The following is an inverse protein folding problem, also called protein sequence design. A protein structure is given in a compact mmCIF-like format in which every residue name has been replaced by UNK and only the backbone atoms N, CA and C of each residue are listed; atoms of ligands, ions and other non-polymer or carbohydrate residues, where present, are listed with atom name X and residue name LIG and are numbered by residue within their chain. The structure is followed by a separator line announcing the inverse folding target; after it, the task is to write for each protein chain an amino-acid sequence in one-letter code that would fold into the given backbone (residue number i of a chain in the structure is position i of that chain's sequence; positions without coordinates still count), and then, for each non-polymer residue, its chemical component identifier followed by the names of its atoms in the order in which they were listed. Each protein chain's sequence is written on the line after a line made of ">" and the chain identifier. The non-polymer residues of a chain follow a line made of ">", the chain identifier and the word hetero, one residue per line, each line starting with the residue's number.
data_IF_713107240854
#
_entry.id   IF_713107240854
#
_cell.length_a   1.000
_cell.length_b   1.000
_cell.length_c   1.000
_cell.angle_alpha   90.00
_cell.angle_beta   90.00
_cell.angle_gamma   90.00
#
_symmetry.space_group_name_H-M   'P 1'
#
loop_
_entity.id
_entity.type
_entity.pdbx_description
1 polymer ?
#
# COMPACT_ATOMS: atom_id res chain seq x y z
N UNK A 1 -2.29 13.27 7.11
CA UNK A 1 -3.93 12.90 7.22
C UNK A 1 -4.98 13.27 6.06
N UNK A 2 -5.28 11.99 5.60
CA UNK A 2 -6.33 12.71 4.45
C UNK A 2 -7.33 13.22 4.64
N UNK A 3 -7.62 13.79 5.89
CA UNK A 3 -8.68 14.78 6.38
C UNK A 3 -8.39 16.45 5.94
N UNK A 4 -6.68 16.82 6.17
CA UNK A 4 -6.50 17.99 5.85
C UNK A 4 -6.78 18.58 4.47
N UNK A 5 -6.25 17.39 3.34
CA UNK A 5 -6.80 17.38 1.76
C UNK A 5 -8.14 18.23 1.57
N UNK A 6 -9.46 16.70 2.54
CA UNK A 6 -10.50 17.27 1.81
C UNK A 6 -10.94 18.45 2.84
N UNK A 7 -10.24 19.00 3.26
CA UNK A 7 -10.58 20.46 3.98
C UNK A 7 -10.32 21.50 3.19
N UNK A 8 -8.92 21.42 2.89
CA UNK A 8 -8.08 22.29 1.91
C UNK A 8 -9.01 22.21 0.21
N UNK A 9 -9.37 21.58 -0.27
CA UNK A 9 -10.15 20.83 -1.64
C UNK A 9 -11.74 22.13 -1.14
N UNK A 10 -12.41 21.83 -0.27
CA UNK A 10 -13.56 22.38 0.07
C UNK A 10 -13.34 23.97 0.14
N UNK A 11 -12.27 24.76 1.08
CA UNK A 11 -11.90 25.79 1.11
C UNK A 11 -11.66 26.35 -0.17
N UNK A 12 -10.55 25.47 -0.87
CA UNK A 12 -10.60 25.98 -2.22
C UNK A 12 -11.80 26.56 -3.00
N UNK A 13 -12.49 25.24 -2.97
CA UNK A 13 -14.27 24.97 -4.13
C UNK A 13 -14.76 26.48 -3.34
N UNK A 14 -14.95 26.92 -2.38
CA UNK A 14 -16.01 27.74 -1.58
C UNK A 14 -15.18 29.28 -1.88
N UNK A 15 -14.00 29.57 -1.75
CA UNK A 15 -13.31 30.87 -2.49
C UNK A 15 -13.42 30.91 -3.92
N UNK A 16 -13.32 30.03 -4.83
CA UNK A 16 -13.67 29.95 -6.38
C UNK A 16 -14.75 30.03 -6.81
N UNK A 17 -15.96 30.36 -5.66
CA UNK A 17 -17.52 30.56 -5.91
C UNK A 17 -17.38 31.95 -5.74
N UNK A 18 -16.36 32.49 -4.87
CA UNK A 18 -16.66 34.14 -4.57
C UNK A 18 -17.12 34.15 -3.05
N UNK A 19 -17.21 33.04 -2.46
CA UNK A 19 -17.44 33.34 -0.96
C UNK A 19 -16.50 34.43 -0.22
N UNK A 20 -16.11 35.00 0.07
CA UNK A 20 -15.71 35.81 1.31
C UNK A 20 -14.79 34.40 2.28
N UNK A 21 -13.59 34.83 2.34
CA UNK A 21 -12.82 33.87 3.58
C UNK A 21 -12.83 33.75 4.68
N UNK A 22 -13.87 34.82 5.44
CA UNK A 22 -14.81 34.96 6.60
C UNK A 22 -16.04 34.11 6.76
N UNK A 23 -16.34 33.89 5.43
CA UNK A 23 -17.54 32.96 5.32
C UNK A 23 -17.03 31.46 5.10
N UNK A 24 -16.55 31.66 4.81
CA UNK A 24 -15.55 30.01 4.20
C UNK A 24 -14.90 29.51 5.80
N UNK A 25 -14.13 30.43 6.16
CA UNK A 25 -13.78 29.99 7.83
C UNK A 25 -15.09 29.57 8.86
N UNK A 26 -16.00 30.33 8.68
CA UNK A 26 -17.58 29.88 9.90
C UNK A 26 -17.91 28.59 9.19
N UNK A 27 -18.39 28.03 7.84
CA UNK A 27 -18.64 27.10 7.35
C UNK A 27 -18.28 25.64 7.38
N UNK A 28 -16.77 26.22 7.72
CA UNK A 28 -15.45 24.96 7.68
C UNK A 28 -15.13 24.86 8.91
N UNK A 29 -15.58 25.49 10.09
CA UNK A 29 -14.68 25.58 11.40
C UNK A 29 -13.66 26.07 11.75
N UNK A 30 -12.94 26.77 10.93
CA UNK A 30 -11.68 26.94 10.69
C UNK A 30 -10.99 28.65 11.02
N UNK A 31 -9.70 28.59 11.15
CA UNK A 31 -9.70 30.51 11.48
C UNK A 31 -9.69 30.94 10.26
N UNK A 32 -10.05 32.20 9.77
CA UNK A 32 -9.73 32.79 8.78
C UNK A 32 -8.32 33.17 8.67
N UNK A 33 -7.39 33.19 8.74
CA UNK A 33 -6.29 33.32 8.95
C UNK A 33 -5.67 31.75 7.47
N UNK A 34 -6.18 30.08 8.50
CA UNK A 34 -5.66 29.29 7.73
C UNK A 34 -6.44 29.52 6.56
N UNK A 35 -7.59 29.46 6.43
CA UNK A 35 -8.33 29.58 5.11
C UNK A 35 -7.53 30.65 4.04
N UNK A 36 -6.53 31.49 4.44
CA UNK A 36 -6.01 32.64 3.80
C UNK A 36 -4.57 31.78 3.61
N UNK A 37 -3.95 31.32 4.13
CA UNK A 37 -2.44 30.49 4.06
C UNK A 37 -2.70 29.47 2.63
N UNK A 38 -4.27 29.28 2.79
CA UNK A 38 -4.52 27.74 1.72
C UNK A 38 -4.42 28.62 0.81
N UNK A 39 -5.16 29.53 0.32
CA UNK A 39 -5.54 30.21 -0.56
C UNK A 39 -4.47 30.79 -1.58
N UNK A 40 -3.34 31.54 -0.65
CA UNK A 40 -2.52 31.88 -1.26
C UNK A 40 -1.24 31.26 -1.60
N UNK A 41 -1.61 29.81 -1.10
CA UNK A 41 -0.38 28.70 -1.57
C UNK A 41 -1.25 27.86 -3.19
N UNK A 42 -2.34 27.92 -2.66
CA UNK A 42 -2.92 27.22 -4.01
C UNK A 42 -2.69 28.47 -4.76
N UNK A 43 -2.69 30.07 -5.15
CA UNK A 43 -2.36 30.79 -6.20
C UNK A 43 -1.48 30.24 -6.72
N UNK A 44 -0.25 30.25 -5.44
CA UNK A 44 1.57 30.46 -5.79
C UNK A 44 1.69 29.02 -6.37
N UNK A 45 1.02 27.97 -6.24
CA UNK A 45 1.47 26.22 -6.25
C UNK A 45 0.28 25.76 -6.66
N UNK A 46 -0.64 25.99 -7.56
CA UNK A 46 -1.84 25.46 -8.04
C UNK A 46 -1.40 24.43 -8.71
N UNK A 47 -2.50 23.27 -8.76
CA UNK A 47 -2.11 21.89 -9.49
C UNK A 47 -2.01 21.86 -10.91
N UNK A 48 -0.78 21.59 -10.94
CA UNK A 48 0.23 21.36 -12.04
C UNK A 48 -0.59 20.72 -12.89
N UNK A 49 -1.37 19.21 -12.41
CA UNK A 49 -1.85 18.10 -13.02
C UNK A 49 -3.36 18.70 -13.17
N UNK A 50 -3.73 18.21 -14.03
CA UNK A 50 -4.93 18.19 -15.06
C UNK A 50 -6.13 17.09 -14.55
N UNK A 51 -7.03 16.83 -14.21
CA UNK A 51 -8.20 15.86 -14.33
C UNK A 51 -8.01 14.50 -15.02
N UNK A 52 -7.76 15.08 -16.19
CA UNK A 52 -7.53 13.94 -17.35
C UNK A 52 -5.85 13.41 -17.51
N UNK A 53 -4.72 14.28 -16.91
CA UNK A 53 -3.66 13.46 -16.61
C UNK A 53 -3.65 12.72 -15.44
N UNK A 54 -4.13 12.98 -14.31
CA UNK A 54 -4.48 12.44 -12.74
C UNK A 54 -5.31 10.60 -13.23
N UNK A 55 -6.22 10.93 -13.98
CA UNK A 55 -6.93 9.74 -14.91
C UNK A 55 -6.04 8.78 -15.33
N UNK A 56 -5.08 9.42 -16.45
CA UNK A 56 -4.07 8.12 -16.83
C UNK A 56 -3.02 7.56 -16.27
N UNK A 57 -2.60 8.82 -15.23
CA UNK A 57 -1.80 7.81 -14.08
C UNK A 57 -2.45 6.90 -13.30
N UNK A 58 -3.43 7.27 -12.79
CA UNK A 58 -4.42 6.21 -12.15
C UNK A 58 -4.74 5.03 -12.80
N UNK A 59 -4.70 4.79 -14.11
CA UNK A 59 -4.66 3.55 -15.04
C UNK A 59 -3.34 3.00 -15.12
N UNK A 60 -2.37 4.02 -15.26
CA UNK A 60 -1.36 3.25 -14.88
C UNK A 60 -0.58 2.52 -13.87
N UNK A 61 -1.08 3.15 -12.96
CA UNK A 61 -0.81 2.60 -11.33
C UNK A 61 -1.64 0.86 -11.47
N UNK A 62 -2.85 1.52 -12.07
CA UNK A 62 -3.99 -0.13 -12.17
C UNK A 62 -3.11 -1.42 -12.77
N UNK A 63 -2.89 -0.98 -13.95
CA UNK A 63 -1.96 -1.59 -14.96
C UNK A 63 -1.09 -2.65 -14.29
N UNK A 64 -0.12 -1.60 -13.42
CA UNK A 64 1.25 -2.63 -12.54
C UNK A 64 1.45 -1.85 -11.20
N UNK A 65 0.34 -2.56 -10.15
CA UNK A 65 0.24 -1.83 -8.73
C UNK A 65 1.60 -2.34 -8.35
N UNK A 66 2.59 -2.89 -8.90
CA UNK A 66 3.71 -3.07 -8.37
C UNK A 66 5.29 -1.65 -8.89
N UNK A 67 4.59 -1.27 -10.08
CA UNK A 67 5.33 0.16 -10.45
C UNK A 67 5.94 0.55 -9.46
N UNK A 68 7.12 1.06 -9.09
CA UNK A 68 7.54 2.65 -8.50
C UNK A 68 7.16 4.15 -9.31
N UNK A 69 7.08 4.89 -7.97
CA UNK A 69 7.08 6.14 -8.66
C UNK A 69 7.87 6.68 -9.84
N UNK A 70 9.15 6.35 -9.71
CA UNK A 70 10.09 6.64 -10.98
C UNK A 70 9.47 5.98 -12.29
N UNK A 71 9.27 4.61 -12.23
CA UNK A 71 8.45 3.78 -13.30
C UNK A 71 7.18 4.90 -13.78
N UNK A 72 6.36 4.67 -12.60
CA UNK A 72 4.80 5.70 -13.39
C UNK A 72 5.45 6.81 -14.07
N UNK A 73 6.47 7.59 -13.19
CA UNK A 73 6.52 8.81 -13.84
C UNK A 73 7.23 8.77 -15.46
N UNK A 74 7.88 8.04 -15.66
CA UNK A 74 8.60 7.58 -17.01
C UNK A 74 7.55 7.67 -18.15
N UNK A 75 6.96 6.40 -17.48
CA UNK A 75 5.24 6.24 -18.58
C UNK A 75 4.80 7.29 -18.46
N UNK A 76 4.25 8.04 -17.81
CA UNK A 76 3.70 9.27 -17.71
C UNK A 76 4.15 10.26 -18.20
N UNK A 77 5.45 10.61 -18.63
CA UNK A 77 6.11 11.89 -19.43
C UNK A 77 5.51 11.68 -20.95
N UNK A 78 5.99 10.14 -21.41
CA UNK A 78 5.39 9.71 -22.88
C UNK A 78 3.72 10.40 -23.50
N UNK A 79 3.40 10.92 -22.16
CA UNK A 79 2.38 11.47 -22.57
C UNK A 79 2.11 13.18 -22.53
N UNK A 80 3.26 13.11 -22.26
CA UNK A 80 3.66 14.93 -22.66
C UNK A 80 4.27 15.79 -21.19
N UNK A 81 3.61 14.79 -20.02
CA UNK A 81 3.49 15.66 -18.59
C UNK A 81 5.34 14.95 -18.14
N UNK A 82 6.03 16.18 -18.14
CA UNK A 82 6.82 16.34 -17.02
C UNK A 82 6.71 16.87 -15.83
N UNK A 83 7.18 16.35 -14.72
CA UNK A 83 6.82 16.19 -13.37
C UNK A 83 8.02 15.42 -12.75
N UNK A 84 8.37 15.38 -11.51
CA UNK A 84 9.17 15.13 -10.55
C UNK A 84 8.13 14.15 -9.82
N UNK A 85 8.70 12.87 -9.62
CA UNK A 85 8.57 11.80 -8.72
C UNK A 85 7.53 12.10 -7.39
N UNK A 86 8.03 13.01 -6.86
CA UNK A 86 7.31 13.92 -5.80
C UNK A 86 5.78 14.28 -6.19
N UNK A 87 5.50 14.62 -7.45
CA UNK A 87 4.10 14.72 -7.80
C UNK A 87 3.53 13.56 -7.94
N UNK A 88 4.01 12.83 -8.95
CA UNK A 88 3.44 11.47 -8.64
C UNK A 88 2.78 10.58 -7.43
N UNK A 89 3.81 10.71 -6.65
CA UNK A 89 3.40 10.32 -5.02
C UNK A 89 2.35 10.96 -4.57
N UNK A 90 2.42 12.45 -4.40
CA UNK A 90 1.18 13.04 -4.17
C UNK A 90 -0.31 12.84 -4.64
N UNK A 91 0.17 12.73 -5.99
CA UNK A 91 -1.26 12.51 -6.85
C UNK A 91 -1.97 11.28 -6.89
N UNK A 92 -1.22 10.44 -6.20
CA UNK A 92 -1.53 9.25 -5.80
C UNK A 92 -1.94 9.06 -4.32
N UNK A 93 -1.58 9.37 -3.64
CA UNK A 93 -2.03 9.82 -2.03
C UNK A 93 -3.34 10.45 -2.27
N UNK A 94 -3.17 11.59 -2.72
CA UNK A 94 -4.38 12.27 -3.21
C UNK A 94 -6.14 11.29 -4.00
N UNK A 95 -5.52 10.77 -4.88
CA UNK A 95 -6.60 9.77 -5.29
C UNK A 95 -6.36 8.91 -4.09
N UNK A 96 -6.27 8.18 -3.05
CA UNK A 96 -6.06 7.40 -2.03
C UNK A 96 -5.01 6.45 -2.53
N UNK A 97 -4.03 6.13 -3.25
CA UNK A 97 -3.84 4.89 -3.28
C UNK A 97 -2.35 4.74 -2.24
N UNK A 98 -1.64 3.85 -1.72
CA UNK A 98 -0.81 3.91 -0.47
C UNK A 98 -0.48 2.51 -0.84
N UNK A 99 1.10 2.44 -0.90
CA UNK A 99 2.10 1.74 -1.35
C UNK A 99 2.63 0.64 -0.23
N UNK A 100 2.04 -0.50 -0.39
CA UNK A 100 2.03 -1.85 0.44
C UNK A 100 3.04 -2.46 0.20
N UNK A 101 4.10 -2.89 1.13
CA UNK A 101 4.75 -4.16 0.78
C UNK A 101 4.23 -5.75 0.54
N UNK A 102 4.22 -6.35 -0.87
CA UNK A 102 3.38 -7.45 -0.29
C UNK A 102 4.52 -8.51 0.36
N UNK A 103 3.47 -9.61 1.39
CA UNK A 103 3.90 -10.58 2.23
C UNK A 103 4.69 -11.05 1.15
N UNK A 104 5.97 -12.15 1.51
CA UNK A 104 6.90 -12.94 0.91
C UNK A 104 5.57 -14.40 1.35
N UNK A 105 5.51 -14.87 -0.31
CA UNK A 105 4.87 -16.43 -0.21
C UNK A 105 5.90 -17.53 -0.94
N UNK A 106 6.05 -18.90 -0.98
CA UNK A 106 6.21 -19.46 -1.47
C UNK A 106 5.61 -19.67 -2.98
N UNK A 107 6.53 -19.77 -3.90
CA UNK A 107 6.50 -19.54 -5.27
C UNK A 107 5.18 -21.07 -5.51
N UNK A 108 4.15 -21.18 -6.47
CA UNK A 108 3.51 -22.50 -6.12
C UNK A 108 3.60 -22.12 -7.82
N UNK A 109 3.55 -24.03 -8.31
CA UNK A 109 3.77 -24.47 -9.68
C UNK A 109 2.09 -24.51 -10.13
N UNK A 110 1.65 -24.46 -11.18
CA UNK A 110 0.05 -24.90 -11.52
C UNK A 110 -0.55 -25.54 -11.26
N UNK A 111 0.68 -26.66 -11.18
CA UNK A 111 0.11 -27.99 -10.94
C UNK A 111 -0.16 -28.33 -9.24
N UNK A 112 0.44 -27.73 -8.56
CA UNK A 112 0.46 -27.65 -6.94
C UNK A 112 -0.84 -26.88 -6.76
N UNK A 113 -0.95 -25.35 -7.35
CA UNK A 113 -2.08 -24.83 -6.65
C UNK A 113 -3.44 -25.36 -7.64
N UNK A 114 -3.77 -26.35 -8.60
CA UNK A 114 -4.73 -26.95 -8.92
C UNK A 114 -4.92 -28.37 -7.95
N UNK A 115 -3.46 -28.97 -7.50
CA UNK A 115 -4.15 -30.34 -6.11
C UNK A 115 -4.58 -29.42 -4.82
N UNK A 116 -3.98 -28.44 -4.63
CA UNK A 116 -4.21 -27.81 -3.21
C UNK A 116 -5.48 -27.15 -3.13
N UNK A 117 -6.03 -26.52 -4.28
CA UNK A 117 -7.63 -26.28 -4.56
C UNK A 117 -8.53 -27.21 -4.37
N UNK A 118 -8.03 -28.43 -5.16
CA UNK A 118 -8.97 -29.69 -5.60
C UNK A 118 -9.01 -30.06 -3.76
N UNK A 119 -7.97 -30.14 -2.90
CA UNK A 119 -7.96 -31.15 -1.90
C UNK A 119 -9.05 -29.49 -1.14
N UNK A 120 -8.82 -28.70 -0.57
CA UNK A 120 -9.58 -27.82 -0.22
C UNK A 120 -11.04 -27.62 -0.63
N UNK A 121 -11.43 -28.23 -1.59
CA UNK A 121 -12.92 -28.01 -1.96
C UNK A 121 -13.95 -29.43 -2.12
N UNK A 122 -12.64 -30.52 -1.74
CA UNK A 122 -13.14 -32.25 -1.42
C UNK A 122 -13.45 -31.83 0.03
N UNK A 123 -12.61 -31.09 1.03
CA UNK A 123 -12.59 -31.00 2.42
C UNK A 123 -13.75 -29.27 2.90
N UNK A 124 -14.06 -28.90 2.18
CA UNK A 124 -15.01 -27.69 2.29
C UNK A 124 -16.07 -28.30 3.47
N UNK A 125 -16.96 -29.34 3.25
CA UNK A 125 -18.00 -29.88 3.75
C UNK A 125 -17.26 -30.32 5.01
N UNK A 126 -16.17 -31.14 5.45
CA UNK A 126 -15.78 -31.71 6.23
C UNK A 126 -16.40 -31.45 7.77
N UNK A 127 -16.78 -32.03 8.63
CA UNK A 127 -17.19 -31.61 9.82
C UNK A 127 -16.45 -31.66 11.08
N UNK A 128 -16.46 -31.14 11.99
CA UNK A 128 -15.14 -30.97 13.27
C UNK A 128 -14.88 -32.83 13.75
N UNK A 129 -16.12 -33.42 13.42
CA UNK A 129 -15.49 -34.98 14.09
C UNK A 129 -14.82 -35.75 12.68
N UNK A 130 -14.74 -34.66 11.64
CA UNK A 130 -13.95 -35.41 10.04
C UNK A 130 -12.65 -34.44 10.25
N UNK A 131 -12.20 -33.66 10.87
CA UNK A 131 -10.66 -33.32 10.78
C UNK A 131 -10.58 -33.73 12.43
N UNK A 132 -11.21 -34.05 12.92
CA UNK A 132 -10.61 -35.11 14.70
C UNK A 132 -9.67 -36.17 14.76
N UNK A 133 -10.37 -36.68 12.81
CA UNK A 133 -9.56 -37.86 12.96
C UNK A 133 -8.23 -37.79 12.13
N UNK A 134 -7.65 -36.79 11.29
CA UNK A 134 -6.69 -36.17 11.04
C UNK A 134 -5.50 -35.67 12.37
N UNK A 135 -4.25 -36.61 11.68
CA UNK A 135 -2.96 -35.77 12.36
C UNK A 135 -2.24 -35.04 11.94
N UNK A 136 -1.72 -34.36 11.94
CA UNK A 136 -1.03 -33.10 11.18
C UNK A 136 0.09 -33.46 11.79
N UNK A 137 1.16 -33.58 11.20
CA UNK A 137 2.93 -33.93 11.20
C UNK A 137 3.88 -33.28 10.23
N UNK A 138 4.30 -32.20 10.89
CA UNK A 138 5.55 -31.66 9.85
C UNK A 138 7.08 -31.72 10.85
N UNK A 139 8.39 -31.57 10.06
CA UNK A 139 9.60 -31.62 10.38
C UNK A 139 10.10 -30.09 10.33
N UNK A 140 10.15 -29.83 11.08
CA UNK A 140 11.07 -28.53 11.74
C UNK A 140 12.25 -28.35 11.60
N UNK A 141 12.83 -28.10 10.98
CA UNK A 141 14.87 -27.81 10.89
C UNK A 141 15.03 -26.81 12.65
N UNK A 142 15.65 -26.93 13.45
CA UNK A 142 15.99 -26.27 14.74
C UNK A 142 17.41 -25.54 14.42
N UNK A 143 17.61 -24.90 14.38
CA UNK A 143 18.80 -24.58 14.51
C UNK A 143 19.65 -23.76 15.88
N UNK A 144 20.22 -24.69 16.02
CA UNK A 144 21.11 -24.64 17.84
C UNK A 144 22.15 -24.37 17.35
N UNK A 145 22.30 -22.92 18.53
CA UNK A 145 23.30 -22.05 18.51
C UNK A 145 23.98 -23.17 19.60
N UNK A 146 25.16 -23.66 19.82
CA UNK A 146 26.15 -24.23 20.70
C UNK A 146 27.27 -23.19 20.83
N UNK A 147 27.50 -22.44 22.23
CA UNK A 147 28.67 -21.33 22.37
C UNK A 147 29.20 -22.80 22.86
N UNK A 148 30.64 -22.30 22.64
CA UNK A 148 32.02 -23.23 23.39
C UNK A 148 33.16 -22.16 24.46
N UNK A 149 33.14 -22.03 25.33
CA UNK A 149 33.77 -21.31 25.95
C UNK A 149 35.41 -21.51 25.72
N UNK A 150 36.43 -20.93 25.27
CA UNK A 150 37.29 -21.51 25.09
C UNK A 150 38.03 -21.08 23.36
N UNK A 151 37.20 -20.81 22.14
CA UNK A 151 37.39 -20.64 20.68
C UNK A 151 36.68 -19.80 20.29
N UNK A 152 36.65 -18.76 19.93
CA UNK A 152 35.60 -17.79 19.51
C UNK A 152 34.91 -17.88 18.15
N UNK A 153 34.61 -19.17 17.70
CA UNK A 153 34.08 -19.75 16.90
C UNK A 153 32.15 -20.74 16.83
N UNK A 154 31.66 -19.57 16.30
CA UNK A 154 30.14 -20.26 17.02
C UNK A 154 29.85 -21.11 15.67
N UNK A 155 29.51 -22.05 16.22
CA UNK A 155 29.47 -23.27 15.49
C UNK A 155 28.06 -23.62 14.99
N UNK A 156 27.51 -22.97 14.28
CA UNK A 156 25.89 -23.67 14.06
C UNK A 156 25.74 -25.34 14.13
N UNK A 157 24.88 -25.57 14.31
CA UNK A 157 24.49 -27.43 14.49
C UNK A 157 22.92 -27.74 13.74
N UNK A 158 22.47 -28.12 12.96
CA UNK A 158 20.86 -28.31 12.78
C UNK A 158 20.47 -29.64 13.19
N UNK A 159 19.25 -29.74 14.10
CA UNK A 159 18.58 -31.16 14.28
C UNK A 159 17.25 -31.05 13.90
N UNK A 160 17.03 -32.26 13.19
CA UNK A 160 15.51 -32.37 12.69
C UNK A 160 14.74 -32.77 13.87
N UNK A 161 13.13 -32.18 14.05
CA UNK A 161 12.43 -32.42 15.51
C UNK A 161 11.63 -32.26 14.62
N UNK A 162 10.38 -33.85 14.50
CA UNK A 162 9.11 -33.69 14.20
C UNK A 162 8.08 -33.06 15.16
N UNK A 163 6.99 -32.51 14.78
CA UNK A 163 6.38 -32.41 15.80
C UNK A 163 5.03 -32.79 14.97
N UNK A 164 4.45 -33.23 16.08
CA UNK A 164 2.91 -33.39 15.76
C UNK A 164 2.03 -32.40 16.07
N UNK A 165 1.14 -31.38 15.16
CA UNK A 165 0.11 -30.47 15.51
C UNK A 165 -1.06 -31.04 16.12
#
# INVERSE_FOLDING_TARGET
>A
SHFKWQLSERIIKLLKEGKSSRSVAKDVGCSQSAVSKIWTKYKQHGKVTSKRQDRKLKAICLENRKCTAKQMRNKWEETGVNVCDRTVRNRLKEMGFTYRKAKRKPSLTPKQKKTRLQWAKEKQLWTVDDWMKVIFSDESCQKLLRYYYGDLHAVYTYEYRSICI
#
